data_IF_191069656023
#
_entry.id   IF_191069656023
#
_cell.length_a   1.000
_cell.length_b   1.000
_cell.length_c   1.000
_cell.angle_alpha   90.00
_cell.angle_beta   90.00
_cell.angle_gamma   90.00
#
_symmetry.space_group_name_H-M   'P 1'
#
loop_
_entity.id
_entity.type
_entity.pdbx_description
1 polymer ?
#
# COMPACT_ATOMS: atom_id res chain seq x y z
N UNK A 1 13.91 -23.09 69.08
CA UNK A 1 12.36 -23.64 68.10
C UNK A 1 12.29 -21.96 67.03
N UNK A 2 13.10 -21.63 66.41
CA UNK A 2 13.02 -20.19 65.63
C UNK A 2 12.64 -20.80 64.20
N UNK A 3 11.61 -20.36 63.84
CA UNK A 3 11.43 -20.45 62.19
C UNK A 3 11.61 -18.74 61.86
N UNK A 4 12.74 -18.76 61.09
CA UNK A 4 13.05 -17.45 60.23
C UNK A 4 11.70 -17.19 59.18
N UNK A 5 10.93 -16.61 59.04
CA UNK A 5 10.47 -15.99 58.02
C UNK A 5 11.17 -15.11 56.87
N UNK A 6 11.30 -16.34 55.39
CA UNK A 6 11.98 -16.48 54.89
C UNK A 6 11.26 -14.96 54.12
N UNK A 7 11.85 -13.61 53.64
CA UNK A 7 11.12 -12.63 53.08
C UNK A 7 10.63 -13.33 51.55
N UNK A 8 9.62 -12.86 51.05
CA UNK A 8 9.04 -12.79 49.93
C UNK A 8 10.06 -11.97 49.03
N UNK A 9 11.11 -12.73 47.64
CA UNK A 9 11.71 -12.64 46.93
C UNK A 9 11.06 -12.08 45.71
N UNK A 10 10.17 -11.08 46.07
CA UNK A 10 8.91 -10.67 44.94
C UNK A 10 9.70 -9.45 44.65
N UNK A 11 10.83 -9.22 43.90
CA UNK A 11 11.59 -7.83 43.77
C UNK A 11 12.41 -7.86 42.67
N UNK A 12 12.16 -8.00 41.48
CA UNK A 12 12.49 -6.94 40.83
C UNK A 12 13.80 -7.75 39.63
N UNK A 13 13.03 -8.32 38.42
CA UNK A 13 13.96 -8.40 36.73
C UNK A 13 12.87 -7.18 36.55
N UNK A 14 13.79 -6.12 36.34
CA UNK A 14 13.60 -5.30 35.27
C UNK A 14 14.46 -5.90 33.90
N UNK A 15 13.81 -6.62 33.35
CA UNK A 15 13.34 -6.96 31.89
C UNK A 15 12.26 -6.96 31.29
N UNK A 16 12.45 -6.03 30.37
CA UNK A 16 11.65 -5.37 29.47
C UNK A 16 11.44 -7.13 28.18
N UNK A 17 10.69 -8.05 28.92
CA UNK A 17 10.35 -9.08 28.59
C UNK A 17 9.14 -8.79 27.74
N UNK A 18 9.58 -8.56 26.22
CA UNK A 18 8.69 -8.38 25.09
C UNK A 18 8.25 -9.74 24.96
N UNK A 19 6.45 -9.74 25.47
CA UNK A 19 6.06 -11.62 25.46
C UNK A 19 6.48 -12.34 23.78
N UNK A 20 6.66 -13.10 23.87
CA UNK A 20 7.23 -13.63 22.28
C UNK A 20 5.88 -13.77 21.38
N UNK A 21 4.74 -13.68 21.89
CA UNK A 21 3.55 -12.88 21.29
C UNK A 21 3.58 -11.50 20.48
N UNK A 22 3.88 -10.61 21.45
CA UNK A 22 4.26 -9.42 20.77
C UNK A 22 5.09 -9.17 19.91
N UNK A 23 6.62 -9.94 20.34
CA UNK A 23 7.77 -9.90 19.23
C UNK A 23 6.82 -10.14 17.57
N UNK A 24 6.11 -11.61 17.94
CA UNK A 24 6.31 -12.75 16.64
C UNK A 24 4.83 -11.18 16.15
N UNK A 25 3.69 -10.90 16.41
CA UNK A 25 2.82 -9.72 15.93
C UNK A 25 3.46 -8.97 15.27
N UNK A 26 4.78 -8.33 16.03
CA UNK A 26 4.99 -6.78 15.36
C UNK A 26 6.35 -6.80 14.59
N UNK A 27 6.66 -8.01 14.40
CA UNK A 27 8.11 -8.49 13.54
C UNK A 27 8.14 -9.69 12.76
N UNK A 28 6.55 -10.42 12.64
CA UNK A 28 6.52 -11.39 11.70
C UNK A 28 4.92 -10.57 10.69
N UNK A 29 4.27 -10.71 11.24
CA UNK A 29 3.30 -10.13 10.39
C UNK A 29 3.37 -9.15 9.61
N UNK A 30 3.76 -7.89 9.41
CA UNK A 30 4.01 -7.07 8.50
C UNK A 30 5.04 -7.18 7.79
N UNK A 31 6.09 -8.74 7.70
CA UNK A 31 6.71 -9.07 6.42
C UNK A 31 6.13 -10.73 5.59
N UNK A 32 4.46 -10.67 5.88
CA UNK A 32 4.30 -11.53 5.36
C UNK A 32 3.16 -11.08 4.11
N UNK A 33 2.79 -11.66 3.31
CA UNK A 33 2.06 -11.50 2.28
C UNK A 33 0.98 -11.06 2.32
N UNK A 34 0.04 -9.93 1.79
CA UNK A 34 -1.38 -9.07 2.34
C UNK A 34 -1.95 -10.26 2.41
N UNK A 35 -2.23 -11.11 1.16
CA UNK A 35 -3.41 -12.74 1.52
C UNK A 35 -2.89 -13.48 2.49
N UNK A 36 -1.87 -13.74 3.12
CA UNK A 36 -1.66 -14.31 4.21
C UNK A 36 -1.93 -13.89 5.37
N UNK A 37 -1.46 -12.53 5.57
CA UNK A 37 -2.09 -11.53 6.31
C UNK A 37 -3.54 -11.38 6.98
N UNK A 38 -4.41 -11.03 5.47
CA UNK A 38 -5.91 -10.63 5.17
C UNK A 38 -6.27 -12.12 6.44
N UNK A 39 -5.94 -13.57 5.77
CA UNK A 39 -6.55 -14.36 6.81
C UNK A 39 -6.65 -14.87 8.44
N UNK A 40 -5.24 -14.19 8.46
CA UNK A 40 -4.97 -14.28 10.02
C UNK A 40 -5.98 -13.29 10.96
N UNK A 41 -6.72 -12.78 10.30
CA UNK A 41 -7.70 -11.94 10.92
C UNK A 41 -8.95 -12.78 11.47
N UNK A 42 -9.23 -14.11 10.69
CA UNK A 42 -10.14 -15.22 11.14
C UNK A 42 -9.12 -15.58 12.26
N UNK A 43 -7.93 -15.54 12.92
CA UNK A 43 -7.19 -16.33 14.11
C UNK A 43 -8.41 -16.45 15.40
N UNK A 44 -7.67 -14.41 15.65
CA UNK A 44 -8.37 -14.51 16.56
C UNK A 44 -8.58 -12.88 16.88
N UNK A 45 -9.40 -12.69 17.67
CA UNK A 45 -9.85 -11.07 18.09
C UNK A 45 -8.50 -9.95 17.78
N UNK A 46 -7.78 -10.77 18.57
CA UNK A 46 -6.17 -9.99 18.83
C UNK A 46 -6.15 -8.97 17.82
N UNK A 47 -5.50 -10.19 16.83
CA UNK A 47 -5.10 -10.32 15.44
C UNK A 47 -5.89 -9.28 14.60
N UNK A 48 -7.23 -9.82 14.62
CA UNK A 48 -8.10 -8.75 13.60
C UNK A 48 -7.96 -7.27 13.66
N UNK A 49 -7.77 -7.50 15.19
CA UNK A 49 -7.58 -5.58 15.92
C UNK A 49 -6.30 -5.03 15.39
N UNK A 50 -5.28 -5.57 15.28
CA UNK A 50 -3.79 -5.42 14.88
C UNK A 50 -3.80 -4.99 13.45
N UNK A 51 -4.39 -6.17 12.91
CA UNK A 51 -4.67 -5.94 11.11
C UNK A 51 -5.45 -4.90 10.51
N UNK A 52 -6.22 -4.72 10.90
CA UNK A 52 -7.03 -3.99 11.18
C UNK A 52 -6.62 -1.92 10.96
N UNK A 53 -5.57 -2.56 12.15
CA UNK A 53 -5.19 -0.48 12.12
C UNK A 53 -4.30 -0.24 11.04
N UNK A 54 -4.10 0.94 10.84
CA UNK A 54 -3.85 1.65 9.75
C UNK A 54 -2.53 1.64 9.73
N UNK A 55 -1.63 2.07 10.92
CA UNK A 55 -0.18 1.33 11.16
C UNK A 55 0.23 0.36 10.76
N UNK A 56 -0.50 -1.00 11.02
CA UNK A 56 -0.49 -2.20 10.35
C UNK A 56 -0.05 -2.11 8.97
N UNK A 57 -1.14 -1.71 7.87
CA UNK A 57 -0.89 -1.48 6.73
C UNK A 57 0.32 -0.57 6.01
N UNK A 58 0.33 0.41 6.75
CA UNK A 58 1.63 1.05 6.76
C UNK A 58 3.24 0.27 6.62
N UNK A 59 3.44 -0.76 7.74
CA UNK A 59 4.71 -1.16 8.30
C UNK A 59 4.88 -2.00 7.38
N UNK A 60 3.23 -3.00 6.86
CA UNK A 60 3.62 -3.60 6.11
C UNK A 60 3.75 -3.23 4.81
N UNK A 61 3.32 -2.37 3.84
CA UNK A 61 3.76 -1.65 3.29
C UNK A 61 5.63 -1.63 3.12
N UNK A 62 6.25 -1.01 4.33
CA UNK A 62 7.25 -0.90 4.12
C UNK A 62 8.23 -2.04 4.12
N UNK A 63 8.19 -2.94 4.73
CA UNK A 63 8.32 -4.04 5.47
C UNK A 63 8.00 -5.24 4.53
N UNK A 64 7.12 -5.66 3.70
CA UNK A 64 6.85 -6.55 2.56
C UNK A 64 7.33 -6.18 1.04
N UNK A 65 8.58 -6.51 0.87
CA UNK A 65 9.28 -5.92 -0.89
C UNK A 65 9.19 -7.22 -1.64
N UNK A 66 8.56 -8.44 -1.25
CA UNK A 66 8.06 -9.43 -2.27
C UNK A 66 6.92 -8.78 -3.12
N UNK A 67 7.36 -9.10 -4.70
CA UNK A 67 6.43 -8.75 -5.91
C UNK A 67 5.99 -9.93 -5.60
N UNK A 68 4.39 -9.70 -5.85
CA UNK A 68 3.44 -10.17 -5.70
C UNK A 68 2.57 -10.80 -7.58
N UNK A 69 2.94 -10.00 -8.39
CA UNK A 69 1.98 -10.10 -9.48
C UNK A 69 2.96 -8.70 -10.40
N UNK A 70 2.57 -9.17 -11.34
CA UNK A 70 2.64 -8.12 -12.49
C UNK A 70 1.03 -8.11 -13.48
N UNK A 71 1.07 -6.36 -13.35
CA UNK A 71 -0.49 -5.94 -13.71
C UNK A 71 0.11 -5.67 -15.57
N UNK A 72 -0.75 -6.39 -16.03
CA UNK A 72 -0.68 -6.14 -17.56
C UNK A 72 -1.91 -5.49 -18.06
N UNK A 73 -2.03 -5.24 -19.16
CA UNK A 73 -3.49 -3.97 -19.71
C UNK A 73 -2.81 -3.60 -21.12
N UNK A 74 -3.64 -4.35 -22.07
CA UNK A 74 -3.09 -4.40 -23.91
C UNK A 74 -4.24 -3.41 -24.10
N UNK A 75 -3.76 -2.51 -25.22
CA UNK A 75 -4.62 -1.49 -25.54
C UNK A 75 -6.07 -1.34 -25.29
N UNK A 76 -6.02 -0.43 -24.03
CA UNK A 76 -7.20 0.06 -22.87
C UNK A 76 -7.98 -1.23 -22.88
N UNK A 77 -7.44 -2.58 -22.87
CA UNK A 77 -8.32 -3.79 -22.39
C UNK A 77 -8.82 -3.63 -20.72
N UNK A 78 -9.15 -4.74 -20.27
CA UNK A 78 -9.66 -5.04 -19.08
C UNK A 78 -7.97 -5.75 -18.85
N UNK A 79 -7.56 -5.15 -17.08
CA UNK A 79 -6.31 -5.27 -16.80
C UNK A 79 -6.58 -6.96 -16.51
N UNK A 80 -5.07 -7.31 -16.54
CA UNK A 80 -4.89 -8.67 -15.98
C UNK A 80 -4.18 -8.56 -15.04
N UNK A 81 -3.91 -9.67 -14.00
CA UNK A 81 -2.50 -9.75 -13.15
C UNK A 81 -2.27 -11.11 -13.18
N UNK A 82 -0.85 -11.28 -13.55
CA UNK A 82 -0.22 -12.63 -13.63
C UNK A 82 0.53 -12.49 -11.88
N UNK A 83 0.22 -13.87 -11.43
CA UNK A 83 0.90 -12.96 -10.08
C UNK A 83 2.40 -14.48 -10.33
N UNK A 84 3.36 -13.70 -9.40
CA UNK A 84 4.65 -14.50 -9.10
C UNK A 84 4.48 -15.98 -8.33
N UNK A 85 3.69 -15.81 -7.40
CA UNK A 85 3.42 -17.39 -6.58
C UNK A 85 1.50 -16.99 -6.81
N UNK A 86 1.03 -18.21 -6.93
CA UNK A 86 -0.50 -18.78 -7.14
C UNK A 86 -0.95 -18.40 -5.45
N UNK A 87 -0.24 -18.55 -4.71
CA UNK A 87 -0.50 -18.33 -2.90
C UNK A 87 -0.83 -16.47 -3.00
N UNK A 88 0.07 -16.01 -3.85
CA UNK A 88 0.35 -14.67 -3.30
C UNK A 88 -0.92 -13.90 -3.94
N UNK A 89 -1.60 -14.20 -5.10
CA UNK A 89 -2.72 -13.91 -5.72
C UNK A 89 -4.09 -13.18 -4.39
N UNK A 90 -3.83 -12.04 -4.31
CA UNK A 90 -5.56 -11.55 -3.69
C UNK A 90 -5.82 -10.61 -3.78
N UNK A 91 -6.08 -10.29 -5.45
CA UNK A 91 -6.61 -9.34 -5.49
C UNK A 91 -7.94 -10.12 -6.63
N UNK A 92 -9.03 -9.34 -5.89
CA UNK A 92 -10.56 -9.62 -6.53
C UNK A 92 -10.51 -9.78 -8.22
N UNK A 93 -11.10 -10.23 -8.30
CA UNK A 93 -11.70 -10.69 -9.62
C UNK A 93 -13.09 -10.16 -9.99
N UNK A 94 -13.63 -9.47 -10.92
CA UNK A 94 -12.93 -8.26 -12.03
C UNK A 94 -11.96 -7.22 -11.39
N UNK A 95 -11.05 -7.27 -11.92
CA UNK A 95 -9.51 -6.37 -11.46
C UNK A 95 -10.14 -4.94 -11.66
N UNK A 96 -9.87 -4.14 -10.33
CA UNK A 96 -10.41 -2.58 -10.46
C UNK A 96 -11.66 -2.55 -10.35
N UNK A 97 -12.78 -3.55 -10.33
CA UNK A 97 -14.25 -3.23 -10.82
C UNK A 97 -14.70 -2.23 -9.72
N UNK A 98 -13.74 -1.87 -8.74
CA UNK A 98 -14.40 -1.60 -7.54
C UNK A 98 -14.28 0.24 -7.62
N UNK A 99 -13.44 0.68 -8.64
CA UNK A 99 -13.64 1.91 -9.31
C UNK A 99 -14.08 2.49 -10.01
N UNK A 100 -14.80 3.30 -9.93
CA UNK A 100 -16.32 4.09 -10.73
C UNK A 100 -16.41 4.04 -12.06
N UNK A 101 -15.01 4.29 -12.90
CA UNK A 101 -15.02 3.36 -13.92
C UNK A 101 -14.03 3.00 -14.83
N UNK A 102 -14.02 2.73 -16.25
CA UNK A 102 -12.60 1.93 -16.53
C UNK A 102 -11.51 2.39 -16.70
N UNK A 103 -10.32 1.87 -16.48
CA UNK A 103 -8.84 2.69 -16.30
C UNK A 103 -7.84 2.49 -16.74
N UNK A 104 -7.18 3.30 -17.33
CA UNK A 104 -5.52 3.10 -17.79
C UNK A 104 -5.13 2.70 -16.39
N UNK A 105 -3.88 1.26 -15.85
CA UNK A 105 -2.87 1.64 -15.30
C UNK A 105 -2.01 2.12 -15.59
N UNK A 106 -1.63 3.20 -14.96
CA UNK A 106 0.21 3.84 -15.45
C UNK A 106 1.16 3.99 -14.64
N UNK A 107 1.56 3.77 -13.43
CA UNK A 107 2.24 2.79 -12.11
C UNK A 107 1.65 2.50 -11.36
N UNK A 108 2.80 1.87 -10.46
CA UNK A 108 2.69 0.97 -9.17
C UNK A 108 3.86 1.56 -8.43
N UNK A 109 3.34 1.72 -6.91
CA UNK A 109 4.16 1.55 -5.66
C UNK A 109 3.70 1.05 -4.59
N UNK A 110 4.55 0.51 -3.79
CA UNK A 110 4.31 -0.09 -2.36
C UNK A 110 3.06 -1.03 -2.34
N UNK A 111 2.24 -1.21 -3.44
CA UNK A 111 1.10 -2.24 -3.31
C UNK A 111 0.03 -1.19 -3.88
N UNK A 112 0.16 0.06 -4.09
CA UNK A 112 -0.72 0.68 -4.87
C UNK A 112 -0.32 1.07 -6.29
N UNK A 113 -1.30 1.56 -6.80
CA UNK A 113 -1.85 1.62 -8.33
C UNK A 113 -2.19 2.86 -8.74
N UNK A 114 -1.52 3.80 -9.42
CA UNK A 114 -2.10 4.99 -10.41
C UNK A 114 -2.49 4.62 -11.33
N UNK A 115 -3.92 5.28 -11.26
CA UNK A 115 -4.91 4.57 -12.67
C UNK A 115 -5.65 5.78 -13.17
N UNK A 116 -5.44 6.12 -14.37
CA UNK A 116 -6.40 7.15 -15.07
C UNK A 116 -7.63 6.56 -15.73
N UNK A 117 -8.58 7.42 -15.35
CA UNK A 117 -10.15 7.88 -15.61
C UNK A 117 -9.88 7.18 -17.92
N UNK A 118 -10.77 6.76 -18.30
CA UNK A 118 -10.98 6.72 -19.68
C UNK A 118 -11.62 7.58 -20.12
N UNK A 119 -12.85 8.27 -19.17
CA UNK A 119 -13.97 8.97 -19.56
C UNK A 119 -14.23 10.35 -18.90
N UNK A 120 -14.51 11.32 -19.39
CA UNK A 120 -14.50 12.77 -18.99
C UNK A 120 -13.43 13.14 -19.02
N UNK A 121 -12.84 13.54 -17.63
CA UNK A 121 -11.67 14.71 -17.71
C UNK A 121 -10.35 13.93 -17.71
N UNK A 122 -10.51 12.52 -18.00
CA UNK A 122 -9.43 11.69 -17.37
C UNK A 122 -8.73 11.88 -16.07
N UNK A 123 -9.78 11.83 -14.80
CA UNK A 123 -8.90 12.19 -13.71
C UNK A 123 -7.82 10.61 -13.34
N UNK A 124 -7.32 11.38 -11.92
CA UNK A 124 -6.39 9.94 -11.75
C UNK A 124 -6.95 9.31 -10.29
N UNK A 125 -7.01 8.27 -10.30
CA UNK A 125 -7.08 7.87 -9.14
C UNK A 125 -5.76 7.23 -8.42
N UNK A 126 -5.58 7.09 -6.76
CA UNK A 126 -4.87 6.11 -6.30
C UNK A 126 -5.36 4.99 -5.60
N UNK A 127 -5.35 3.59 -6.02
CA UNK A 127 -5.74 2.38 -5.46
C UNK A 127 -5.02 1.20 -4.82
N UNK A 128 -5.19 0.40 -3.69
CA UNK A 128 -5.17 -0.41 -3.69
C UNK A 128 -5.85 -1.79 -3.53
N UNK A 129 -5.37 -2.05 -4.92
CA UNK A 129 -6.32 -3.08 -5.39
C UNK A 129 -6.08 -4.92 -4.78
N UNK A 130 -5.55 -4.35 -3.18
CA UNK A 130 -5.79 -5.88 -2.22
C UNK A 130 -7.61 -5.55 -0.96
N UNK A 131 -6.82 -4.22 -1.03
CA UNK A 131 -8.37 -3.26 0.21
C UNK A 131 -9.62 -3.09 -0.55
N UNK A 132 -9.53 -2.61 -2.03
CA UNK A 132 -10.30 -1.90 -3.08
C UNK A 132 -10.74 -0.55 -2.57
N UNK A 133 -9.64 -0.01 -1.97
CA UNK A 133 -9.92 1.41 -1.21
C UNK A 133 -9.19 2.04 -2.39
N UNK A 134 -9.72 3.21 -2.66
CA UNK A 134 -9.34 4.10 -3.72
C UNK A 134 -9.35 5.74 -3.41
N UNK A 135 -8.59 6.83 -4.19
CA UNK A 135 -9.20 8.17 -3.83
C UNK A 135 -8.98 8.85 -5.05
N UNK A 136 -9.67 9.59 -5.67
CA UNK A 136 -10.04 10.76 -6.91
C UNK A 136 -9.04 11.92 -6.53
N UNK A 137 -7.32 11.91 -7.43
CA UNK A 137 -6.74 12.50 -7.21
C UNK A 137 -7.46 13.73 -7.47
N UNK A 138 -7.15 15.64 -6.95
CA UNK A 138 -7.37 16.56 -7.44
C UNK A 138 -7.27 17.28 -8.76
N UNK A 139 -8.19 17.50 -9.70
CA UNK A 139 -8.27 17.99 -11.23
C UNK A 139 -6.88 18.57 -11.46
N UNK A 140 -5.78 18.33 -12.44
CA UNK A 140 -4.87 19.26 -12.45
C UNK A 140 -5.23 20.40 -13.33
N UNK A 141 -4.60 21.40 -13.49
CA UNK A 141 -4.76 22.45 -14.44
C UNK A 141 -4.30 22.28 -16.19
N UNK A 142 -3.11 21.36 -16.00
CA UNK A 142 -2.50 21.02 -16.64
C UNK A 142 -3.01 20.11 -18.31
N UNK A 143 -2.59 20.66 -19.50
CA UNK A 143 -3.32 19.22 -20.15
C UNK A 143 -2.40 18.16 -20.27
N UNK A 144 -2.30 16.81 -20.02
CA UNK A 144 -1.60 15.82 -20.20
C UNK A 144 -1.38 14.95 -21.03
N UNK A 145 -2.34 15.75 -22.13
CA UNK A 145 -2.62 14.86 -23.44
C UNK A 145 -3.10 13.56 -23.34
N UNK A 146 -2.65 12.63 -24.08
CA UNK A 146 -3.32 11.31 -24.25
C UNK A 146 -2.56 9.58 -23.99
N UNK A 147 -1.34 10.03 -23.38
CA UNK A 147 -0.41 9.26 -23.20
C UNK A 147 0.86 9.72 -22.56
N UNK A 148 0.28 10.47 -21.09
CA UNK A 148 1.22 11.38 -20.34
C UNK A 148 2.26 9.96 -20.11
N UNK A 149 3.59 10.14 -19.40
CA UNK A 149 4.42 9.51 -18.47
C UNK A 149 4.61 9.36 -17.33
N UNK A 150 3.86 8.51 -16.57
CA UNK A 150 3.55 8.80 -14.97
C UNK A 150 4.32 7.97 -13.99
N UNK A 151 4.82 9.09 -13.27
CA UNK A 151 5.45 7.68 -11.97
C UNK A 151 4.53 7.59 -10.27
N UNK A 152 4.77 6.77 -10.00
CA UNK A 152 3.48 7.14 -8.55
C UNK A 152 4.91 6.71 -7.59
N UNK A 153 5.47 7.76 -6.97
CA UNK A 153 6.56 7.77 -6.04
C UNK A 153 6.38 7.58 -4.71
N UNK A 154 6.74 6.87 -3.91
CA UNK A 154 6.52 6.25 -2.53
C UNK A 154 8.08 7.04 -2.13
N UNK A 155 7.82 8.26 -1.01
CA UNK A 155 8.59 8.71 -0.18
C UNK A 155 8.50 8.61 1.71
N UNK A 156 9.46 7.85 1.72
CA UNK A 156 9.27 7.35 3.05
C UNK A 156 9.38 8.31 3.91
N UNK A 157 8.56 8.51 5.37
CA UNK A 157 8.89 10.00 6.28
C UNK A 157 10.03 9.22 7.18
N UNK A 158 11.10 10.15 7.59
CA UNK A 158 12.13 9.84 8.77
C UNK A 158 12.61 9.04 9.73
N UNK A 159 10.73 8.82 10.19
CA UNK A 159 10.33 7.84 11.21
C UNK A 159 9.41 6.79 10.87
N UNK A 160 9.03 6.87 9.58
CA UNK A 160 8.10 5.67 8.45
C UNK A 160 6.81 5.75 10.01
N UNK A 161 6.19 6.99 10.16
CA UNK A 161 4.92 7.14 10.46
C UNK A 161 3.88 7.04 9.75
N UNK A 162 4.45 8.48 8.33
CA UNK A 162 2.97 8.71 7.72
C UNK A 162 4.23 7.88 5.78
N UNK A 163 3.43 7.39 5.52
CA UNK A 163 3.50 7.23 3.64
C UNK A 163 3.28 8.07 2.85
N UNK A 164 4.15 8.58 2.52
CA UNK A 164 3.78 10.00 1.54
C UNK A 164 3.99 9.12 0.21
N UNK A 165 2.64 9.66 -0.95
CA UNK A 165 2.96 9.43 -2.12
C UNK A 165 2.50 10.80 -3.12
N UNK A 166 3.47 10.93 -4.09
CA UNK A 166 3.92 12.09 -5.02
C UNK A 166 3.28 11.09 -6.43
N UNK A 167 2.57 12.31 -6.81
CA UNK A 167 2.69 11.87 -8.23
C UNK A 167 3.30 12.44 -9.68
N UNK A 168 4.66 12.42 -10.59
CA UNK A 168 5.11 13.19 -10.95
C UNK A 168 4.33 12.82 -12.39
N UNK A 169 3.91 13.70 -13.32
CA UNK A 169 3.53 13.45 -15.05
C UNK A 169 4.18 14.27 -15.70
N UNK A 170 4.75 13.96 -16.92
CA UNK A 170 5.41 14.48 -17.48
C UNK A 170 5.17 14.25 -18.73
N UNK A 171 4.70 15.61 -19.33
CA UNK A 171 4.03 15.23 -20.66
C UNK A 171 4.68 16.78 -21.62
N UNK A 172 4.08 16.54 -22.72
CA UNK A 172 5.02 17.59 -24.07
C UNK A 172 4.27 19.09 -23.69
N UNK A 173 5.11 20.22 -23.45
CA UNK A 173 4.66 21.29 -23.55
C UNK A 173 3.97 21.95 -24.75
N UNK A 174 2.97 22.63 -24.50
CA UNK A 174 2.40 23.35 -25.47
C UNK A 174 2.97 24.77 -25.76
N UNK A 175 3.92 25.26 -24.91
CA UNK A 175 4.44 26.61 -24.69
C UNK A 175 5.63 26.58 -25.75
N UNK A 176 6.33 25.35 -25.53
CA UNK A 176 8.06 25.46 -26.12
C UNK A 176 8.10 24.28 -27.01
N UNK A 177 8.27 24.05 -27.95
CA UNK A 177 8.27 23.33 -29.18
C UNK A 177 9.43 22.34 -28.44
N UNK A 178 8.89 20.84 -28.28
CA UNK A 178 10.13 20.08 -27.89
C UNK A 178 10.48 19.76 -26.33
N UNK A 179 9.91 20.90 -25.49
CA UNK A 179 10.25 20.38 -24.03
C UNK A 179 9.15 19.60 -23.80
N UNK A 180 9.33 19.43 -22.33
CA UNK A 180 8.72 18.79 -21.17
C UNK A 180 8.19 19.07 -20.59
N UNK A 181 7.04 19.46 -19.86
CA UNK A 181 6.70 19.98 -18.50
C UNK A 181 6.47 18.96 -17.76
N UNK A 182 6.48 18.99 -16.22
CA UNK A 182 6.01 18.28 -15.08
C UNK A 182 4.76 18.68 -14.06
N UNK A 183 4.39 17.96 -14.09
CA UNK A 183 3.28 18.08 -12.86
C UNK A 183 3.21 17.15 -11.93
N UNK A 184 3.13 18.08 -10.72
CA UNK A 184 3.53 17.28 -9.14
C UNK A 184 2.39 17.10 -8.03
N UNK A 185 1.52 16.26 -8.17
CA UNK A 185 0.20 15.75 -7.31
C UNK A 185 0.67 15.63 -6.19
N UNK A 186 0.43 16.08 -5.14
CA UNK A 186 0.94 15.87 -4.10
C UNK A 186 -0.60 15.51 -3.12
N UNK A 187 -0.25 15.05 -1.72
CA UNK A 187 -1.12 14.54 -0.46
C UNK A 187 -2.19 13.62 -0.57
N UNK A 188 -1.36 12.40 -1.40
CA UNK A 188 -2.47 10.89 -1.46
C UNK A 188 -3.00 10.68 0.02
#
# INVERSE_FOLDING_TARGET
>A
MDRGKIPDLAARDNKIYVDLKDIIKENVLPFLPAKSVVKFRAVCRDWRFQISAPLFAHNQSLSCHGTSGIFIQIHRGSPSLIPIDANSCGVPDPILSFLPEPVDIKSSSNGLLCCRGREGDKVYYICNPFTKQWKELPKSNANHGSVPAIVLLFEPSLLNFVAEYKIICAFPSTDFGKATEFDILGNC
#
